data_IF_389525706794
#
_entry.id   IF_389525706794
#
_cell.length_a   1.000
_cell.length_b   1.000
_cell.length_c   1.000
_cell.angle_alpha   90.00
_cell.angle_beta   90.00
_cell.angle_gamma   90.00
#
_symmetry.space_group_name_H-M   'P 1'
#
loop_
_entity.id
_entity.type
_entity.pdbx_description
1 polymer ?
#
# COMPACT_ATOMS: atom_id res chain seq x y z
N UNK A 1 34.80 -48.96 9.10
CA UNK A 1 35.34 -47.49 8.67
C UNK A 1 35.12 -46.49 7.84
N UNK A 2 34.62 -45.70 8.55
CA UNK A 2 34.17 -44.48 9.27
C UNK A 2 32.83 -44.41 9.44
N UNK A 3 32.64 -44.15 10.84
CA UNK A 3 31.59 -43.46 11.72
C UNK A 3 30.66 -42.11 11.07
N UNK A 4 29.62 -42.37 11.09
CA UNK A 4 28.48 -41.28 11.34
C UNK A 4 28.47 -40.52 12.15
N UNK A 5 28.58 -39.21 12.02
CA UNK A 5 28.71 -38.20 13.40
C UNK A 5 26.96 -37.99 13.51
N UNK A 6 26.87 -37.79 15.03
CA UNK A 6 25.69 -37.71 15.73
C UNK A 6 25.44 -36.01 15.56
N UNK A 7 24.11 -35.63 14.98
CA UNK A 7 24.42 -34.11 15.15
C UNK A 7 23.06 -33.93 16.53
N UNK A 8 23.71 -33.11 17.76
CA UNK A 8 22.92 -32.91 18.90
C UNK A 8 21.56 -32.01 18.41
N UNK A 9 20.71 -32.26 19.33
CA UNK A 9 19.30 -31.32 18.90
C UNK A 9 19.23 -29.51 19.51
N UNK A 10 19.54 -28.72 18.04
CA UNK A 10 19.05 -27.60 17.96
C UNK A 10 17.72 -27.45 18.51
N UNK A 11 17.51 -27.06 19.51
CA UNK A 11 16.92 -26.31 20.36
C UNK A 11 16.82 -24.74 20.21
N UNK A 12 15.96 -24.40 20.19
CA UNK A 12 15.92 -22.54 19.33
C UNK A 12 16.32 -22.37 18.00
N UNK A 13 15.39 -22.24 17.15
CA UNK A 13 15.54 -21.37 15.93
C UNK A 13 14.12 -20.39 16.47
N UNK A 14 14.10 -19.00 16.35
CA UNK A 14 13.13 -18.04 16.83
C UNK A 14 12.91 -17.74 15.67
N UNK A 15 11.23 -18.10 15.31
CA UNK A 15 10.78 -17.02 14.45
C UNK A 15 11.24 -16.48 13.33
N UNK A 16 12.08 -15.61 12.57
CA UNK A 16 12.52 -15.05 11.50
C UNK A 16 10.71 -14.94 11.03
N UNK A 17 9.85 -13.87 11.30
CA UNK A 17 9.13 -13.77 10.47
C UNK A 17 8.91 -13.00 9.37
N UNK A 18 7.62 -13.72 8.45
CA UNK A 18 7.68 -13.31 7.17
C UNK A 18 7.10 -12.32 6.76
N UNK A 19 7.56 -10.97 7.27
CA UNK A 19 7.33 -9.77 6.92
C UNK A 19 8.40 -9.20 6.02
N UNK A 20 9.23 -9.53 5.69
CA UNK A 20 10.39 -8.38 5.07
C UNK A 20 10.22 -8.73 3.62
N UNK A 21 10.14 -9.92 3.08
CA UNK A 21 9.65 -10.05 1.58
C UNK A 21 8.91 -9.48 0.56
N UNK A 22 8.16 -8.54 1.33
CA UNK A 22 6.47 -7.75 0.41
C UNK A 22 6.86 -6.72 -0.56
N UNK A 23 7.95 -6.36 0.27
CA UNK A 23 8.45 -4.79 -0.04
C UNK A 23 9.47 -4.72 -1.10
N UNK A 24 10.25 -5.78 -1.43
CA UNK A 24 11.28 -6.19 -2.08
C UNK A 24 10.71 -6.72 -3.67
N UNK A 25 9.52 -6.73 -3.41
CA UNK A 25 8.98 -7.22 -4.83
C UNK A 25 8.55 -5.95 -5.87
N UNK A 26 8.26 -5.14 -5.06
CA UNK A 26 7.41 -3.80 -5.84
C UNK A 26 8.39 -2.81 -6.25
N UNK A 27 9.62 -2.95 -5.43
CA UNK A 27 10.39 -1.85 -6.12
C UNK A 27 11.10 -2.64 -6.99
N UNK A 28 11.84 -3.62 -7.15
CA UNK A 28 12.36 -3.98 -7.64
C UNK A 28 12.26 -3.98 -9.14
N UNK A 29 10.95 -4.25 -9.66
CA UNK A 29 9.90 -3.82 -11.10
C UNK A 29 10.45 -2.76 -11.52
N UNK A 30 9.85 -1.66 -10.68
CA UNK A 30 10.51 0.04 -11.14
C UNK A 30 12.01 -0.28 -11.21
N UNK A 31 13.08 -0.42 -10.44
CA UNK A 31 14.07 0.16 -10.47
C UNK A 31 15.30 -1.06 -11.70
N UNK A 32 14.48 -2.12 -11.96
CA UNK A 32 14.94 -2.99 -12.62
C UNK A 32 15.11 -2.13 -14.20
N UNK A 33 14.12 -1.60 -14.40
CA UNK A 33 14.07 -1.01 -15.74
C UNK A 33 14.81 0.55 -16.13
N UNK A 34 15.01 0.73 -14.49
CA UNK A 34 15.85 2.10 -14.51
C UNK A 34 17.74 1.54 -14.33
N UNK A 35 17.51 0.62 -13.78
CA UNK A 35 19.63 0.57 -14.02
C UNK A 35 20.39 -0.12 -15.03
N UNK A 36 19.80 0.16 -15.80
CA UNK A 36 20.70 0.21 -17.37
C UNK A 36 20.31 0.67 -18.42
N UNK A 37 19.61 1.96 -18.39
CA UNK A 37 19.28 3.28 -18.79
C UNK A 37 20.53 4.36 -18.06
N UNK A 38 21.37 5.03 -19.03
CA UNK A 38 22.26 6.22 -18.48
C UNK A 38 21.35 7.60 -17.53
N UNK A 39 20.74 7.44 -17.25
CA UNK A 39 19.69 8.56 -16.60
C UNK A 39 19.62 8.75 -15.12
N UNK A 40 20.41 10.09 -14.38
CA UNK A 40 19.95 10.05 -13.12
C UNK A 40 18.96 10.50 -12.96
N UNK A 41 17.61 9.62 -12.87
CA UNK A 41 16.64 9.66 -12.74
C UNK A 41 16.15 9.53 -11.37
N UNK A 42 15.03 10.57 -10.74
CA UNK A 42 14.96 10.91 -9.13
C UNK A 42 13.42 10.20 -9.15
N UNK A 43 13.45 9.26 -8.27
CA UNK A 43 12.41 8.61 -7.77
C UNK A 43 11.04 9.53 -7.12
N UNK A 44 10.16 9.51 -6.76
CA UNK A 44 9.54 10.39 -6.41
C UNK A 44 8.02 9.71 -5.75
N UNK A 45 8.23 8.84 -5.05
CA UNK A 45 7.24 7.67 -4.31
C UNK A 45 6.47 8.31 -3.73
N UNK A 46 5.52 8.52 -3.97
CA UNK A 46 3.92 8.33 -3.52
C UNK A 46 3.65 7.25 -3.07
N UNK A 47 4.02 6.32 -1.44
CA UNK A 47 3.73 5.64 -0.79
C UNK A 47 4.99 5.40 0.17
N UNK A 48 4.31 5.41 1.65
CA UNK A 48 4.72 4.44 2.56
C UNK A 48 5.69 2.86 2.23
N UNK A 49 6.67 3.13 2.85
CA UNK A 49 7.06 1.84 3.57
C UNK A 49 7.85 2.49 4.58
N UNK A 50 7.72 1.64 6.29
CA UNK A 50 7.97 2.65 7.69
C UNK A 50 6.75 3.09 8.11
N UNK A 51 6.17 2.88 8.78
CA UNK A 51 5.50 3.51 10.17
C UNK A 51 6.36 3.36 11.04
N UNK A 52 7.07 4.41 11.59
CA UNK A 52 7.47 4.96 13.35
C UNK A 52 7.43 6.06 13.12
N UNK A 53 7.05 6.73 14.31
CA UNK A 53 7.29 7.71 14.94
C UNK A 53 6.20 9.42 14.16
N UNK A 54 4.94 9.47 14.80
CA UNK A 54 4.15 10.92 14.62
C UNK A 54 5.48 11.95 15.30
N UNK A 55 6.12 12.65 14.11
CA UNK A 55 6.99 13.89 14.53
C UNK A 55 6.97 14.38 14.07
N UNK A 56 5.89 15.65 14.53
CA UNK A 56 5.65 17.06 12.72
C UNK A 56 6.81 17.63 12.14
N UNK A 57 7.77 16.93 11.30
CA UNK A 57 8.72 17.44 10.61
C UNK A 57 7.96 18.30 9.55
N UNK A 58 8.59 19.68 9.53
CA UNK A 58 8.27 21.02 9.18
C UNK A 58 9.65 21.47 8.34
N UNK A 59 9.58 21.39 6.84
CA UNK A 59 10.98 21.57 5.91
C UNK A 59 12.01 21.22 5.65
N UNK A 60 12.56 21.27 4.83
CA UNK A 60 13.67 20.31 4.11
C UNK A 60 14.10 19.57 5.35
N UNK A 61 14.35 18.03 5.78
CA UNK A 61 14.41 17.41 5.89
C UNK A 61 16.76 17.39 6.22
N UNK A 62 17.12 18.01 5.00
CA UNK A 62 18.45 18.10 5.09
C UNK A 62 19.22 19.55 5.39
N UNK A 63 18.40 20.37 5.56
CA UNK A 63 18.80 22.02 6.41
C UNK A 63 18.22 21.93 7.64
N UNK A 64 16.69 21.47 8.59
CA UNK A 64 16.54 21.44 9.14
C UNK A 64 15.46 22.70 9.86
N UNK A 65 14.95 22.16 10.84
CA UNK A 65 14.00 23.49 11.32
C UNK A 65 14.18 24.14 13.24
N UNK A 66 13.29 25.30 12.84
CA UNK A 66 13.55 25.65 14.24
C UNK A 66 12.73 25.37 15.06
N UNK A 67 11.94 23.94 14.50
CA UNK A 67 10.76 23.46 15.20
C UNK A 67 11.80 22.24 16.08
N UNK A 68 11.99 22.40 17.94
CA UNK A 68 12.98 21.80 18.64
C UNK A 68 12.39 19.80 18.45
N UNK A 69 10.83 19.70 18.16
CA UNK A 69 10.23 18.74 18.37
C UNK A 69 10.31 17.75 17.19
N UNK A 70 11.55 17.08 16.30
CA UNK A 70 10.97 16.54 14.87
C UNK A 70 12.26 15.41 14.72
N UNK A 71 11.53 14.88 13.68
CA UNK A 71 12.50 13.02 13.42
C UNK A 71 12.89 13.52 12.44
N UNK A 72 13.29 14.29 12.03
CA UNK A 72 13.95 14.85 10.46
C UNK A 72 15.28 14.14 10.02
N UNK A 73 16.17 13.95 11.30
CA UNK A 73 17.04 12.92 11.78
C UNK A 73 16.96 10.98 11.35
N UNK A 74 15.70 11.10 11.47
CA UNK A 74 15.37 9.97 11.07
C UNK A 74 14.35 10.00 10.10
N UNK A 75 14.01 10.58 9.11
CA UNK A 75 13.99 10.82 8.02
C UNK A 75 15.01 10.38 7.66
N UNK A 76 15.84 11.13 7.19
CA UNK A 76 16.89 11.14 6.55
C UNK A 76 17.87 10.00 6.83
N UNK A 77 18.05 9.15 7.73
CA UNK A 77 18.38 7.81 8.41
C UNK A 77 17.18 6.74 7.06
N UNK A 78 16.09 6.99 7.33
CA UNK A 78 15.87 6.45 5.80
C UNK A 78 15.77 6.35 4.97
N UNK A 79 16.06 8.39 4.41
CA UNK A 79 16.83 8.39 3.04
C UNK A 79 17.98 7.52 2.61
N UNK A 80 18.78 8.15 3.59
CA UNK A 80 20.22 7.09 3.56
C UNK A 80 20.56 5.87 3.44
N UNK A 81 19.32 5.18 4.10
CA UNK A 81 19.39 4.03 3.88
C UNK A 81 19.07 3.32 2.66
N UNK A 82 17.62 4.05 2.05
CA UNK A 82 17.43 3.71 0.61
C UNK A 82 18.60 4.38 -0.54
N UNK A 83 18.92 4.99 -0.42
CA UNK A 83 20.31 6.41 -1.18
C UNK A 83 21.28 4.90 -1.50
N UNK A 84 22.01 4.52 -0.24
CA UNK A 84 23.08 3.39 -0.14
C UNK A 84 22.55 1.97 -0.70
N UNK A 85 21.24 1.51 -0.74
CA UNK A 85 20.42 0.29 -1.03
C UNK A 85 20.76 0.46 -2.80
N UNK A 86 20.83 1.75 -3.25
CA UNK A 86 20.51 2.37 -4.72
C UNK A 86 21.67 2.90 -5.27
N UNK A 87 22.98 2.80 -3.97
CA UNK A 87 24.55 3.35 -4.68
C UNK A 87 24.42 4.49 -5.31
N UNK A 88 23.38 5.00 -4.49
CA UNK A 88 23.40 7.40 -4.62
C UNK A 88 24.42 7.23 -3.39
N UNK A 89 25.07 8.25 -3.93
CA UNK A 89 26.00 9.14 -3.33
C UNK A 89 25.03 10.10 -2.40
N UNK A 90 25.60 10.55 -1.10
CA UNK A 90 24.87 11.14 0.17
C UNK A 90 24.78 12.04 -0.53
N UNK A 91 25.67 13.31 -1.60
CA UNK A 91 25.03 14.54 -1.62
C UNK A 91 24.42 14.58 -3.20
N UNK A 92 24.34 13.53 -3.72
CA UNK A 92 23.26 13.35 -4.89
C UNK A 92 21.97 13.54 -5.11
N UNK A 93 21.71 13.06 -3.54
CA UNK A 93 20.07 12.42 -3.42
C UNK A 93 19.16 13.36 -2.84
N UNK A 94 18.09 13.62 -2.89
CA UNK A 94 17.17 14.46 -2.20
C UNK A 94 15.79 13.75 -2.15
N UNK A 95 15.21 13.27 -0.88
CA UNK A 95 13.94 13.19 -0.86
C UNK A 95 13.05 13.58 1.08
N UNK A 96 11.72 13.30 0.90
CA UNK A 96 11.14 13.52 2.10
C UNK A 96 10.20 12.16 2.05
N UNK A 97 9.34 12.02 3.59
CA UNK A 97 8.62 10.85 3.52
C UNK A 97 6.91 11.44 3.59
N UNK A 98 6.07 10.59 3.32
CA UNK A 98 4.56 11.25 2.86
C UNK A 98 3.60 10.19 3.20
N UNK A 99 2.69 11.44 3.47
CA UNK A 99 1.19 10.71 4.45
C UNK A 99 -0.02 11.01 3.30
N UNK A 100 0.01 9.82 2.03
CA UNK A 100 -1.66 10.11 1.72
C UNK A 100 -1.76 10.91 0.49
N UNK A 101 -2.69 9.98 -0.32
CA UNK A 101 -2.78 10.61 -1.93
C UNK A 101 -3.91 12.17 -2.55
N UNK A 102 -4.21 12.74 -1.30
CA UNK A 102 -5.23 14.04 -1.55
C UNK A 102 -4.53 15.44 -1.53
N UNK A 103 -3.64 14.97 -0.75
CA UNK A 103 -2.89 16.44 -0.14
C UNK A 103 -1.66 16.45 -1.48
N UNK A 104 -1.33 15.68 -1.99
CA UNK A 104 -0.07 15.43 -2.65
C UNK A 104 -0.13 15.86 -4.15
N UNK A 105 -1.17 16.06 -4.57
CA UNK A 105 -0.74 16.65 -5.64
C UNK A 105 -0.05 17.99 -5.95
N UNK A 106 -0.64 19.01 -5.18
CA UNK A 106 -0.19 20.28 -4.53
C UNK A 106 1.25 19.93 -4.53
N UNK A 107 1.54 18.68 -3.87
CA UNK A 107 3.00 18.90 -3.39
C UNK A 107 3.54 17.71 -4.30
N UNK A 108 3.19 16.87 -5.24
CA UNK A 108 4.35 16.83 -6.41
C UNK A 108 4.06 18.22 -7.35
N UNK A 109 3.44 19.00 -7.61
CA UNK A 109 3.41 20.03 -8.45
C UNK A 109 4.90 20.75 -7.70
N UNK A 110 5.04 20.95 -6.78
CA UNK A 110 6.42 21.33 -5.52
C UNK A 110 7.40 20.75 -6.18
N UNK A 111 7.16 19.34 -6.04
CA UNK A 111 8.42 18.77 -6.19
C UNK A 111 8.93 18.64 -7.77
N UNK A 112 8.09 18.53 -8.74
CA UNK A 112 8.50 18.31 -10.10
C UNK A 112 9.24 19.72 -10.49
N UNK A 113 8.22 21.10 -10.07
CA UNK A 113 9.45 22.31 -10.49
C UNK A 113 10.14 22.26 -9.62
N UNK A 114 10.62 21.97 -8.62
CA UNK A 114 12.44 22.27 -7.94
C UNK A 114 13.21 21.25 -8.63
N UNK A 115 12.53 20.05 -8.88
CA UNK A 115 13.39 19.24 -10.01
C UNK A 115 13.35 18.82 -11.49
N UNK A 116 12.66 19.89 -12.43
CA UNK A 116 12.28 19.85 -13.88
C UNK A 116 13.24 19.45 -14.58
N UNK A 117 14.52 19.77 -14.22
CA UNK A 117 15.77 19.31 -15.06
C UNK A 117 16.11 17.57 -15.08
N UNK A 118 15.49 17.30 -14.31
CA UNK A 118 15.17 15.71 -14.24
C UNK A 118 14.25 14.17 -14.39
N UNK A 119 14.47 13.52 -15.13
CA UNK A 119 13.02 12.58 -15.45
C UNK A 119 12.38 12.05 -13.99
N UNK A 120 11.00 11.88 -14.32
CA UNK A 120 10.42 11.98 -12.97
C UNK A 120 9.66 10.53 -12.65
N UNK A 121 10.10 9.82 -11.59
CA UNK A 121 9.15 8.31 -11.33
C UNK A 121 7.98 8.32 -10.43
N UNK A 122 6.92 8.27 -11.10
CA UNK A 122 5.92 8.33 -10.04
C UNK A 122 4.92 6.87 -9.47
N UNK A 123 4.93 6.63 -8.24
CA UNK A 123 3.99 5.40 -7.72
C UNK A 123 2.50 5.52 -7.59
N UNK A 124 1.57 5.47 -8.10
CA UNK A 124 0.00 5.71 -7.96
C UNK A 124 -0.62 4.23 -6.96
N UNK A 125 -1.36 4.66 -5.80
CA UNK A 125 -1.71 3.36 -5.46
C UNK A 125 -3.03 3.10 -6.30
N UNK A 126 -3.26 2.43 -6.59
CA UNK A 126 -4.61 1.51 -6.40
C UNK A 126 -5.03 1.04 -5.15
N UNK A 127 -5.71 1.52 -4.44
CA UNK A 127 -5.53 1.46 -2.68
C UNK A 127 -4.79 1.14 -2.04
N UNK A 128 -4.60 2.19 -0.87
CA UNK A 128 -3.65 2.25 -0.22
C UNK A 128 -4.14 1.33 1.24
N UNK A 129 -2.63 0.75 1.64
CA UNK A 129 -2.90 -0.81 2.69
C UNK A 129 -3.99 -0.56 3.89
N UNK A 130 -3.58 1.42 4.52
CA UNK A 130 -4.32 1.18 5.56
C UNK A 130 -5.74 1.90 5.35
N UNK A 131 -5.96 2.90 4.14
CA UNK A 131 -7.31 3.70 4.32
C UNK A 131 -7.98 3.21 2.75
N UNK A 132 -7.36 2.43 1.82
CA UNK A 132 -7.37 1.35 1.12
C UNK A 132 -8.13 3.04 -0.36
N UNK A 133 -7.52 4.41 -0.34
CA UNK A 133 -7.79 5.26 -1.23
C UNK A 133 -6.83 5.26 -2.30
N UNK A 134 -7.76 5.51 -3.54
CA UNK A 134 -7.23 5.28 -4.97
C UNK A 134 -6.53 6.40 -5.62
N UNK A 135 -5.03 6.82 -6.06
CA UNK A 135 -4.55 8.20 -6.65
C UNK A 135 -5.43 8.46 -8.06
N UNK A 136 -5.26 9.84 -7.88
CA UNK A 136 -5.99 10.17 -9.42
C UNK A 136 -5.01 10.04 -10.41
N UNK A 137 -5.33 9.10 -11.43
CA UNK A 137 -4.12 9.28 -12.38
C UNK A 137 -4.41 10.32 -13.06
N UNK A 138 -5.73 10.86 -13.53
CA UNK A 138 -6.01 11.97 -14.46
C UNK A 138 -5.37 13.29 -13.91
N UNK A 139 -5.98 13.32 -12.45
CA UNK A 139 -4.90 14.90 -11.74
C UNK A 139 -3.50 14.49 -11.88
N UNK A 140 -3.00 13.23 -11.54
CA UNK A 140 -1.57 13.11 -11.86
C UNK A 140 -1.11 13.49 -13.08
N UNK A 141 -1.82 13.11 -14.07
CA UNK A 141 -1.27 13.52 -15.52
C UNK A 141 -1.55 15.29 -15.98
N UNK A 142 -2.09 15.78 -15.30
CA UNK A 142 -2.63 16.78 -15.83
C UNK A 142 -1.65 17.90 -15.08
N UNK A 143 -0.92 17.46 -14.01
CA UNK A 143 -0.07 17.91 -12.82
C UNK A 143 1.02 17.84 -13.84
N UNK A 144 1.91 16.84 -14.40
CA UNK A 144 2.60 16.52 -15.25
C UNK A 144 2.85 17.78 -16.65
N UNK A 145 1.33 17.37 -17.27
CA UNK A 145 1.51 18.35 -18.12
C UNK A 145 1.29 20.10 -17.92
N UNK A 146 0.85 20.86 -16.65
CA UNK A 146 1.34 22.01 -16.39
C UNK A 146 2.50 21.93 -15.85
N UNK A 147 3.54 21.34 -15.39
CA UNK A 147 4.96 21.68 -15.12
C UNK A 147 5.53 21.58 -16.37
N UNK A 148 5.39 21.00 -17.38
CA UNK A 148 6.26 21.00 -18.56
C UNK A 148 6.92 19.48 -19.09
N UNK A 149 6.64 18.66 -17.99
CA UNK A 149 6.65 17.17 -17.98
C UNK A 149 6.38 16.31 -19.49
N UNK A 150 7.44 16.12 -20.37
CA UNK A 150 6.75 15.67 -22.01
C UNK A 150 6.60 13.91 -21.58
N UNK A 151 5.97 13.37 -21.98
CA UNK A 151 5.93 11.77 -21.87
C UNK A 151 7.12 10.88 -21.69
N UNK A 152 8.55 11.13 -22.27
CA UNK A 152 9.60 10.93 -22.32
C UNK A 152 10.42 10.82 -21.30
N UNK A 153 9.48 12.35 -20.44
CA UNK A 153 10.59 12.58 -18.98
C UNK A 153 9.42 11.99 -17.74
N UNK A 154 8.93 10.76 -17.57
CA UNK A 154 8.17 10.22 -16.72
C UNK A 154 7.83 8.63 -16.82
N UNK A 155 7.81 8.56 -15.76
CA UNK A 155 7.33 6.88 -15.31
C UNK A 155 6.70 6.49 -14.37
N UNK A 156 4.88 5.89 -14.69
CA UNK A 156 4.26 5.59 -13.35
C UNK A 156 4.00 4.27 -13.56
N UNK A 157 4.33 4.11 -12.23
CA UNK A 157 3.95 2.64 -11.55
C UNK A 157 2.67 2.72 -11.12
N UNK A 158 1.81 1.75 -11.32
CA UNK A 158 0.56 1.80 -10.66
C UNK A 158 1.03 0.08 -9.57
N UNK A 159 0.61 0.87 -8.38
CA UNK A 159 0.77 -0.41 -7.35
C UNK A 159 -1.01 -0.77 -6.92
N UNK A 160 -1.12 -1.74 -7.57
CA UNK A 160 -2.56 -2.29 -7.75
C UNK A 160 -2.66 -3.87 -6.71
N UNK A 161 -1.70 -3.72 -6.02
CA UNK A 161 -1.93 -4.83 -4.96
C UNK A 161 -3.29 -5.71 -4.77
N UNK A 162 -4.18 -4.91 -4.12
CA UNK A 162 -5.36 -4.87 -3.82
C UNK A 162 -6.67 -4.56 -4.90
N UNK A 163 -6.79 -3.37 -4.63
CA UNK A 163 -7.72 -3.18 -6.05
C UNK A 163 -7.46 -3.18 -7.06
N UNK A 164 -6.30 -3.67 -7.66
CA UNK A 164 -6.08 -3.67 -8.92
C UNK A 164 -6.88 -4.77 -9.69
N UNK A 165 -6.98 -5.75 -9.51
CA UNK A 165 -8.30 -6.64 -9.90
C UNK A 165 -10.04 -6.13 -9.84
N UNK A 166 -9.79 -5.41 -8.76
CA UNK A 166 -11.36 -5.11 -8.29
C UNK A 166 -11.67 -3.79 -9.72
N UNK A 167 -11.23 -2.60 -9.77
CA UNK A 167 -11.51 -1.44 -10.04
C UNK A 167 -11.88 -1.53 -11.43
N UNK A 168 -11.63 -2.76 -12.41
CA UNK A 168 -12.32 -2.96 -13.39
C UNK A 168 -13.98 -3.27 -13.41
N UNK A 169 -14.35 -3.56 -12.40
CA UNK A 169 -15.47 -4.03 -11.95
C UNK A 169 -16.54 -3.03 -11.32
N UNK A 170 -15.94 -2.30 -10.63
CA UNK A 170 -16.68 -1.26 -10.33
C UNK A 170 -16.97 0.02 -11.26
N UNK A 171 -18.19 -0.03 -10.66
CA UNK A 171 -18.86 1.32 -11.90
C UNK A 171 -18.81 2.89 -11.16
N UNK A 172 -18.09 3.42 -12.81
CA UNK A 172 -17.90 4.59 -12.01
C UNK A 172 -16.41 5.15 -11.31
N UNK A 173 -15.90 4.02 -11.06
CA UNK A 173 -14.15 4.20 -10.52
C UNK A 173 -13.42 4.47 -11.83
N UNK A 174 -12.25 5.41 -11.36
CA UNK A 174 -11.24 5.62 -12.16
C UNK A 174 -10.63 5.28 -13.03
N UNK A 175 -10.62 5.20 -14.35
CA UNK A 175 -9.90 4.69 -15.37
C UNK A 175 -8.60 4.54 -15.68
N UNK A 176 -8.03 3.76 -14.77
CA UNK A 176 -6.66 3.06 -14.56
C UNK A 176 -6.27 2.07 -15.76
N UNK A 177 -5.45 2.89 -16.87
CA UNK A 177 -5.37 1.36 -17.73
C UNK A 177 -4.00 1.84 -18.79
N UNK A 178 -3.64 0.88 -19.43
CA UNK A 178 -2.54 1.18 -20.07
C UNK A 178 -2.80 2.19 -21.84
N UNK A 179 -4.08 2.92 -21.86
CA UNK A 179 -4.42 3.57 -23.08
C UNK A 179 -4.01 5.04 -22.32
N UNK A 180 -3.88 5.07 -20.98
CA UNK A 180 -3.01 6.03 -20.29
C UNK A 180 -1.60 5.91 -20.51
N UNK A 181 -0.63 7.09 -20.46
CA UNK A 181 0.43 6.83 -20.70
C UNK A 181 1.25 6.03 -18.80
N UNK A 182 0.63 5.12 -18.40
CA UNK A 182 1.41 4.33 -17.49
C UNK A 182 2.08 3.31 -17.65
N UNK A 183 3.42 3.18 -17.02
CA UNK A 183 4.71 2.36 -17.62
C UNK A 183 4.57 0.53 -16.85
N UNK A 184 3.91 0.59 -16.06
CA UNK A 184 3.54 -0.87 -15.53
C UNK A 184 2.16 -0.82 -14.07
N UNK A 185 2.16 -1.99 -13.95
CA UNK A 185 0.77 -2.20 -12.91
C UNK A 185 1.43 -3.63 -12.47
N UNK A 186 1.71 -3.19 -10.63
CA UNK A 186 1.77 -4.87 -9.88
C UNK A 186 0.62 -5.17 -9.29
N UNK A 187 -0.07 -6.48 -8.90
CA UNK A 187 -1.30 -7.02 -8.47
C UNK A 187 -0.85 -8.07 -7.92
N UNK A 188 -1.21 -8.21 -6.81
CA UNK A 188 -1.39 -9.60 -6.09
C UNK A 188 -2.67 -10.77 -5.82
N UNK A 189 -1.87 -11.68 -5.92
CA UNK A 189 -2.96 -12.99 -6.49
C UNK A 189 -3.33 -13.66 -5.34
N UNK A 190 -3.04 -13.48 -3.76
CA UNK A 190 -2.95 -14.02 -2.35
C UNK A 190 -3.91 -13.12 -1.72
N UNK A 191 -4.20 -11.18 -2.17
CA UNK A 191 -4.76 -10.50 -1.87
C UNK A 191 -6.75 -11.15 -2.65
N UNK A 192 -6.97 -10.76 -3.55
CA UNK A 192 -8.14 -10.62 -4.15
C UNK A 192 -9.10 -11.68 -4.43
N UNK A 193 -8.03 -12.28 -5.39
CA UNK A 193 -8.02 -13.36 -5.64
C UNK A 193 -8.02 -14.60 -4.76
N UNK A 194 -7.71 -14.47 -3.57
CA UNK A 194 -7.85 -15.58 -2.68
C UNK A 194 -6.57 -16.70 -2.83
N UNK A 195 -5.56 -16.50 -3.62
CA UNK A 195 -4.08 -17.51 -3.99
C UNK A 195 -3.46 -18.00 -2.90
N UNK A 196 -3.42 -19.49 -2.44
CA UNK A 196 -2.95 -20.40 -1.07
C UNK A 196 -1.49 -19.65 -1.20
N UNK A 197 -0.98 -18.83 -1.67
CA UNK A 197 0.37 -19.06 -1.27
C UNK A 197 0.60 -17.37 -1.78
N UNK A 198 1.47 -16.74 -1.75
CA UNK A 198 1.95 -15.50 -2.14
C UNK A 198 2.27 -15.58 -3.52
N UNK A 199 1.32 -15.08 -4.21
CA UNK A 199 2.04 -14.51 -5.83
C UNK A 199 1.36 -13.18 -6.47
N UNK A 200 1.55 -12.88 -7.33
CA UNK A 200 1.11 -11.41 -8.10
C UNK A 200 1.06 -11.64 -9.52
N UNK A 201 0.59 -10.46 -10.02
CA UNK A 201 0.68 -10.06 -11.71
C UNK A 201 1.95 -9.11 -11.89
N UNK A 202 2.78 -8.81 -12.44
CA UNK A 202 3.40 -7.73 -12.92
C UNK A 202 3.25 -7.77 -14.56
N UNK A 203 3.11 -6.12 -15.17
CA UNK A 203 2.39 -6.04 -16.37
C UNK A 203 3.29 -4.62 -16.59
N UNK A 204 4.13 -4.66 -17.96
CA UNK A 204 4.63 -3.78 -18.28
C UNK A 204 4.46 -3.47 -19.64
N UNK A 205 4.78 -2.28 -20.55
CA UNK A 205 5.72 -2.21 -22.10
C UNK A 205 6.36 -2.49 -22.65
N UNK A 206 6.26 -3.72 -23.03
CA UNK A 206 7.76 -4.71 -24.03
C UNK A 206 8.41 -3.63 -24.17
N UNK A 207 8.57 -2.40 -24.58
CA UNK A 207 9.57 -1.65 -25.06
C UNK A 207 10.70 -1.32 -23.62
N UNK A 208 9.94 -1.43 -22.42
CA UNK A 208 10.61 -1.62 -21.39
C UNK A 208 11.30 -2.65 -21.12
N UNK A 209 11.37 -3.79 -21.55
CA UNK A 209 11.85 -5.14 -21.30
C UNK A 209 12.54 -5.21 -22.34
N UNK A 210 12.46 -4.94 -23.71
CA UNK A 210 13.49 -5.19 -24.47
C UNK A 210 14.68 -4.90 -24.63
N UNK A 211 15.02 -3.76 -23.65
CA UNK A 211 16.22 -3.26 -23.24
C UNK A 211 16.96 -3.98 -21.93
N UNK A 212 16.09 -4.61 -21.41
CA UNK A 212 16.87 -5.58 -20.28
C UNK A 212 17.25 -6.81 -20.89
N UNK A 213 16.66 -7.98 -21.47
CA UNK A 213 16.62 -8.84 -22.52
C UNK A 213 18.03 -9.07 -22.56
N UNK A 214 18.57 -9.91 -22.12
CA UNK A 214 19.94 -10.98 -21.94
C UNK A 214 19.48 -12.32 -22.43
N UNK A 215 20.36 -13.03 -23.18
CA UNK A 215 19.85 -14.26 -23.65
C UNK A 215 20.90 -15.15 -22.79
N UNK A 216 20.11 -16.20 -22.23
CA UNK A 216 20.58 -16.99 -22.09
C UNK A 216 20.78 -18.55 -22.13
N UNK A 217 21.79 -19.02 -22.50
CA UNK A 217 21.74 -20.29 -23.15
C UNK A 217 21.20 -21.65 -22.49
N UNK A 218 21.64 -21.56 -21.47
CA UNK A 218 21.40 -22.96 -20.55
C UNK A 218 20.08 -22.81 -20.14
N UNK A 219 19.10 -22.38 -20.36
CA UNK A 219 18.07 -22.18 -19.94
C UNK A 219 17.14 -21.84 -21.63
N UNK A 220 17.65 -21.64 -22.59
CA UNK A 220 17.69 -21.90 -23.94
C UNK A 220 16.46 -20.80 -24.18
N UNK A 221 16.59 -19.62 -23.17
CA UNK A 221 15.62 -18.62 -23.00
C UNK A 221 15.94 -16.95 -22.40
N UNK A 222 15.34 -15.98 -22.49
CA UNK A 222 15.82 -14.71 -22.02
C UNK A 222 15.22 -14.62 -20.59
N UNK A 223 16.61 -13.67 -19.65
CA UNK A 223 16.51 -13.34 -18.68
C UNK A 223 16.11 -12.09 -18.35
N UNK A 224 14.76 -12.08 -18.53
CA UNK A 224 13.96 -10.43 -18.62
C UNK A 224 12.78 -10.78 -17.17
N UNK A 225 13.79 -11.86 -16.28
CA UNK A 225 12.65 -11.56 -14.75
C UNK A 225 13.63 -11.55 -13.21
N UNK A 226 13.52 -10.67 -12.52
CA UNK A 226 14.23 -10.68 -11.44
C UNK A 226 14.57 -11.75 -10.91
N UNK A 227 13.97 -12.96 -10.59
CA UNK A 227 14.59 -14.28 -9.93
C UNK A 227 14.41 -15.20 -11.16
N UNK A 228 15.57 -15.67 -11.10
CA UNK A 228 16.00 -17.04 -11.87
C UNK A 228 14.89 -18.18 -11.62
N UNK A 229 14.94 -19.16 -10.26
CA UNK A 229 13.97 -19.68 -10.38
C UNK A 229 12.57 -19.04 -10.17
N UNK A 230 11.84 -19.69 -10.28
CA UNK A 230 9.99 -19.16 -10.55
C UNK A 230 9.20 -20.11 -9.68
N UNK A 231 8.14 -19.63 -9.23
CA UNK A 231 7.27 -20.92 -8.70
C UNK A 231 6.41 -21.18 -9.29
N UNK A 232 6.31 -22.16 -10.15
CA UNK A 232 5.37 -22.96 -11.14
C UNK A 232 3.87 -23.36 -10.82
N UNK A 233 3.89 -23.22 -9.09
CA UNK A 233 2.80 -23.61 -8.18
C UNK A 233 1.63 -21.94 -8.80
N UNK A 234 2.43 -20.91 -8.79
CA UNK A 234 1.66 -19.53 -9.14
C UNK A 234 0.99 -19.92 -9.78
N UNK A 235 1.13 -19.49 -11.02
CA UNK A 235 0.10 -19.42 -12.26
C UNK A 235 -0.83 -20.28 -11.79
N UNK A 236 -0.52 -21.63 -11.91
CA UNK A 236 -1.83 -22.66 -12.08
C UNK A 236 -2.76 -22.36 -10.83
N UNK A 237 -2.37 -21.63 -9.72
CA UNK A 237 -3.40 -21.12 -8.61
C UNK A 237 -4.30 -20.00 -9.52
N UNK A 238 -3.53 -19.05 -10.09
CA UNK A 238 -3.94 -17.92 -10.24
C UNK A 238 -4.67 -18.50 -11.61
N UNK A 239 -4.84 -19.24 -12.65
CA UNK A 239 -5.68 -19.65 -13.38
C UNK A 239 -6.78 -20.35 -12.91
N UNK A 240 -6.27 -21.03 -11.92
CA UNK A 240 -7.68 -22.26 -11.21
C UNK A 240 -8.57 -20.84 -10.63
N UNK A 241 -8.27 -19.57 -10.43
CA UNK A 241 -8.92 -18.92 -9.37
C UNK A 241 -10.05 -18.36 -10.71
N UNK A 242 -9.24 -17.34 -11.70
CA UNK A 242 -9.88 -17.04 -12.56
C UNK A 242 -10.51 -17.65 -13.27
N UNK A 243 -10.62 -18.95 -13.59
CA UNK A 243 -11.43 -19.95 -14.42
C UNK A 243 -12.58 -19.82 -13.60
N UNK A 244 -12.79 -20.62 -12.51
CA UNK A 244 -13.40 -20.62 -11.25
C UNK A 244 -14.06 -19.63 -11.27
N UNK A 245 -14.24 -18.28 -10.95
CA UNK A 245 -14.75 -17.54 -10.91
C UNK A 245 -15.52 -16.98 -12.32
N UNK A 246 -14.58 -17.00 -13.26
CA UNK A 246 -15.07 -15.93 -14.42
C UNK A 246 -15.39 -14.40 -14.24
N UNK A 247 -15.38 -14.05 -15.12
CA UNK A 247 -15.74 -12.81 -15.30
C UNK A 247 -16.94 -12.14 -14.33
N UNK A 248 -17.89 -12.78 -14.19
CA UNK A 248 -19.40 -12.43 -13.84
C UNK A 248 -19.29 -12.92 -12.61
N UNK A 249 -18.71 -13.78 -12.03
CA UNK A 249 -18.48 -14.39 -10.66
C UNK A 249 -17.43 -13.56 -9.75
N UNK A 250 -15.86 -12.53 -10.62
CA UNK A 250 -15.46 -11.28 -10.03
C UNK A 250 -16.38 -10.55 -10.00
N UNK A 251 -17.01 -10.13 -10.98
CA UNK A 251 -17.73 -8.73 -10.59
C UNK A 251 -18.82 -9.03 -9.48
N UNK A 252 -19.65 -9.99 -9.31
CA UNK A 252 -20.40 -10.40 -8.24
C UNK A 252 -19.57 -10.28 -6.99
N UNK A 253 -18.13 -10.91 -6.65
CA UNK A 253 -17.64 -10.72 -5.83
C UNK A 253 -17.29 -9.53 -5.25
N UNK A 254 -16.43 -8.55 -6.07
CA UNK A 254 -16.27 -6.96 -6.40
C UNK A 254 -17.24 -6.32 -5.43
N UNK A 255 -18.70 -7.04 -6.18
CA UNK A 255 -19.70 -5.67 -5.89
C UNK A 255 -20.39 -6.06 -4.62
N UNK A 256 -20.05 -7.84 -3.59
CA UNK A 256 -20.53 -8.15 -2.60
C UNK A 256 -19.32 -7.12 -1.48
N UNK A 257 -17.78 -7.23 -1.54
CA UNK A 257 -17.43 -6.22 -1.30
C UNK A 257 -17.21 -5.67 -0.59
N UNK A 258 -17.57 -4.52 -1.77
CA UNK A 258 -17.65 -2.89 -1.56
C UNK A 258 -19.46 -2.69 -0.72
N UNK A 259 -20.73 -3.21 -1.14
CA UNK A 259 -21.88 -3.04 -0.21
C UNK A 259 -21.65 -3.88 0.69
N UNK A 260 -20.86 -4.92 1.52
CA UNK A 260 -20.49 -4.93 3.04
C UNK A 260 -19.49 -3.97 3.73
N UNK A 261 -18.54 -3.75 2.54
CA UNK A 261 -18.19 -2.89 3.28
C UNK A 261 -18.97 -1.43 3.52
N UNK A 262 -19.76 -0.95 2.64
CA UNK A 262 -21.16 0.03 2.83
C UNK A 262 -21.43 0.00 4.05
N UNK A 263 -22.30 -1.17 3.82
CA UNK A 263 -22.52 -2.26 5.57
C UNK A 263 -22.01 -1.89 7.17
N UNK A 264 -20.81 -2.25 6.96
CA UNK A 264 -19.87 -2.15 7.81
C UNK A 264 -19.47 -0.31 8.33
N UNK A 265 -19.47 0.66 7.26
CA UNK A 265 -19.28 1.45 7.58
C UNK A 265 -20.91 2.25 8.12
N UNK A 266 -21.31 1.97 7.71
CA UNK A 266 -22.77 2.39 8.26
C UNK A 266 -23.14 2.22 9.67
N UNK A 267 -23.35 0.50 9.53
CA UNK A 267 -23.27 0.09 11.13
C UNK A 267 -22.09 0.61 12.26
N UNK A 268 -21.01 0.77 11.81
CA UNK A 268 -20.19 1.92 12.78
C UNK A 268 -20.75 3.36 13.16
N UNK A 269 -21.08 3.50 11.96
CA UNK A 269 -21.07 5.26 12.39
C UNK A 269 -22.71 5.29 12.70
N UNK A 270 -23.72 4.26 12.47
CA UNK A 270 -24.84 4.49 13.55
C UNK A 270 -24.90 4.07 15.00
N UNK A 271 -23.36 3.74 15.21
CA UNK A 271 -23.20 2.97 16.48
C UNK A 271 -22.29 4.07 17.37
N UNK A 272 -22.48 5.38 16.31
CA UNK A 272 -21.58 6.47 16.93
C UNK A 272 -19.89 6.07 17.54
N UNK A 273 -19.69 5.41 16.37
CA UNK A 273 -18.02 5.04 16.03
C UNK A 273 -17.48 5.78 15.51
N UNK A 274 -16.26 6.25 15.34
CA UNK A 274 -15.66 7.30 14.20
C UNK A 274 -15.21 6.16 13.30
N UNK A 275 -15.58 6.69 12.26
CA UNK A 275 -15.06 5.27 10.83
C UNK A 275 -15.11 6.40 9.68
N UNK A 276 -14.32 5.63 8.95
CA UNK A 276 -13.92 6.34 7.61
C UNK A 276 -13.74 5.22 6.34
N UNK A 277 -14.71 5.77 5.14
CA UNK A 277 -14.74 4.63 4.22
C UNK A 277 -14.26 5.50 2.61
N UNK A 278 -13.20 4.94 2.06
CA UNK A 278 -12.70 6.23 0.45
C UNK A 278 -14.04 5.56 -0.27
N UNK A 279 -14.12 6.34 -1.52
CA UNK A 279 -14.85 5.69 -2.51
C UNK A 279 -14.20 4.28 -3.10
N UNK A 280 -14.84 3.72 -3.35
CA UNK A 280 -15.10 2.66 -4.58
C UNK A 280 -14.02 0.99 -3.70
N UNK A 281 -13.64 1.54 -2.67
CA UNK A 281 -12.77 0.99 -1.69
C UNK A 281 -13.78 -0.36 -0.75
N UNK A 282 -13.10 -1.43 -0.23
CA UNK A 282 -13.90 -2.99 0.44
C UNK A 282 -12.88 -2.56 1.64
N UNK A 283 -11.79 -1.50 1.89
CA UNK A 283 -11.38 -1.24 3.55
C UNK A 283 -12.17 0.08 4.37
N UNK A 284 -12.77 -0.24 5.53
CA UNK A 284 -13.30 0.42 6.75
C UNK A 284 -12.42 0.59 7.45
N UNK A 285 -11.65 2.05 8.11
CA UNK A 285 -10.93 2.22 8.89
C UNK A 285 -12.31 3.31 9.76
N UNK A 286 -11.64 2.94 11.32
CA UNK A 286 -12.21 3.11 12.19
C UNK A 286 -11.19 3.13 13.24
N UNK A 287 -11.55 3.91 14.66
CA UNK A 287 -11.43 4.23 15.63
C UNK A 287 -10.64 2.87 15.92
N UNK A 288 -9.45 2.87 16.68
CA UNK A 288 -8.80 1.88 17.44
C UNK A 288 -9.50 1.35 18.66
N UNK A 289 -9.87 -0.31 19.01
CA UNK A 289 -10.44 -0.79 19.67
C UNK A 289 -9.12 -0.48 20.77
N UNK A 290 -9.49 0.02 22.15
CA UNK A 290 -8.65 -0.10 23.11
C UNK A 290 -8.44 -2.02 23.92
N UNK A 291 -9.07 -2.70 23.79
CA UNK A 291 -8.45 -3.83 24.29
C UNK A 291 -7.91 -4.83 23.31
N UNK A 292 -6.32 -5.13 23.33
CA UNK A 292 -5.93 -6.14 22.30
C UNK A 292 -6.29 -7.19 22.55
N UNK A 293 -6.66 -7.90 23.49
CA UNK A 293 -8.02 -9.28 23.20
C UNK A 293 -9.11 -9.06 21.77
N UNK A 294 -9.73 -8.04 21.95
CA UNK A 294 -10.42 -7.78 20.83
C UNK A 294 -9.56 -7.77 19.13
N UNK A 295 -8.58 -6.91 19.26
CA UNK A 295 -7.88 -6.68 18.11
C UNK A 295 -7.26 -8.22 17.76
N UNK A 296 -6.79 -8.84 18.76
CA UNK A 296 -6.13 -10.57 18.53
C UNK A 296 -7.57 -11.34 17.69
N UNK A 297 -8.78 -11.05 18.29
CA UNK A 297 -9.96 -12.11 18.32
C UNK A 297 -10.10 -11.74 16.87
N UNK A 298 -10.07 -10.62 16.35
CA UNK A 298 -10.48 -9.90 15.10
C UNK A 298 -9.56 -9.73 13.82
N UNK A 299 -8.19 -10.33 14.34
CA UNK A 299 -6.74 -9.80 13.61
C UNK A 299 -7.07 -8.72 12.88
N UNK A 300 -7.16 -7.28 13.59
CA UNK A 300 -7.33 -6.19 13.05
C UNK A 300 -5.44 -5.80 13.01
N UNK A 301 -5.52 -4.85 11.98
CA UNK A 301 -4.68 -3.88 11.72
C UNK A 301 -4.79 -2.55 12.13
N UNK A 302 -3.41 -2.47 13.19
CA UNK A 302 -4.06 -1.50 13.84
C UNK A 302 -2.69 -0.32 13.61
N UNK A 303 -2.86 1.00 13.36
CA UNK A 303 -1.90 2.09 13.48
C UNK A 303 -1.84 3.38 14.14
N UNK A 304 -1.77 3.79 14.88
CA UNK A 304 -2.09 4.56 16.02
C UNK A 304 -2.98 4.72 16.43
N UNK A 305 -4.10 5.37 16.80
CA UNK A 305 -5.55 5.61 16.80
C UNK A 305 -6.16 4.54 15.99
N UNK A 306 -5.99 4.36 14.70
CA UNK A 306 -7.13 3.59 13.79
C UNK A 306 -6.82 2.60 13.74
N UNK A 307 -7.77 1.72 13.30
CA UNK A 307 -7.95 0.18 13.18
C UNK A 307 -8.84 0.33 11.29
N UNK A 308 -8.24 -1.01 10.83
CA UNK A 308 -8.99 -1.40 9.44
C UNK A 308 -9.49 -2.37 9.35
N UNK A 309 -10.42 -3.00 9.06
CA UNK A 309 -11.08 -4.35 7.97
C UNK A 309 -11.28 -3.86 6.68
N UNK A 310 -10.35 -5.06 6.08
CA UNK A 310 -10.43 -5.62 4.69
C UNK A 310 -11.81 -6.61 4.67
N UNK A 311 -12.87 -6.09 3.88
CA UNK A 311 -14.21 -6.59 3.65
C UNK A 311 -13.64 -7.52 2.42
N UNK A 312 -13.34 -8.94 2.39
CA UNK A 312 -13.20 -9.91 1.30
C UNK A 312 -14.28 -10.96 1.41
N UNK A 313 -14.45 -11.57 0.53
CA UNK A 313 -15.75 -12.13 -0.48
C UNK A 313 -16.37 -13.30 1.50
N UNK A 314 -15.71 -13.72 1.99
CA UNK A 314 -16.20 -14.72 3.15
C UNK A 314 -16.69 -13.93 4.27
N UNK A 315 -16.30 -12.50 4.62
CA UNK A 315 -17.08 -11.87 4.94
C UNK A 315 -18.63 -11.64 4.73
N UNK A 316 -19.32 -11.98 6.04
CA UNK A 316 -20.80 -12.17 5.55
C UNK A 316 -20.86 -11.19 6.89
N UNK A 317 -22.80 -10.53 6.39
CA UNK A 317 -22.85 -9.92 7.07
C UNK A 317 -23.16 -10.33 8.35
N UNK A 318 -23.37 -11.40 8.97
CA UNK A 318 -23.92 -11.80 10.34
C UNK A 318 -22.38 -11.76 11.31
N UNK A 319 -21.22 -12.05 10.59
CA UNK A 319 -19.82 -11.43 10.76
C UNK A 319 -19.98 -10.32 11.56
N UNK A 320 -20.09 -9.38 10.18
CA UNK A 320 -20.13 -7.95 10.87
C UNK A 320 -20.97 -7.40 11.47
N UNK A 321 -22.05 -7.88 12.02
CA UNK A 321 -23.25 -7.43 13.23
C UNK A 321 -22.67 -7.96 14.30
N UNK A 322 -22.05 -9.18 14.09
CA UNK A 322 -21.14 -10.33 15.59
C UNK A 322 -20.36 -9.30 15.86
N UNK A 323 -18.81 -8.90 14.63
CA UNK A 323 -18.04 -7.73 15.06
C UNK A 323 -18.64 -6.66 15.60
N UNK A 324 -19.72 -5.10 15.11
CA UNK A 324 -20.12 -4.40 16.09
C UNK A 324 -20.80 -4.12 16.60
N UNK A 325 -21.15 -5.30 17.23
CA UNK A 325 -22.19 -5.86 18.80
C UNK A 325 -21.12 -6.20 19.85
N UNK A 326 -19.94 -6.54 19.31
CA UNK A 326 -19.15 -7.58 20.32
C UNK A 326 -18.18 -6.03 20.30
N UNK A 327 -18.13 -4.81 19.53
CA UNK A 327 -16.88 -3.43 19.74
C UNK A 327 -17.61 -2.86 20.09
N UNK A 328 -19.19 -2.41 20.36
CA UNK A 328 -20.25 -1.86 21.41
C UNK A 328 -20.09 -1.99 22.83
N UNK A 329 -20.31 -3.45 22.77
CA UNK A 329 -20.38 -4.11 24.03
C UNK A 329 -18.76 -3.85 24.96
N UNK A 330 -17.83 -4.17 24.26
CA UNK A 330 -16.33 -3.73 24.86
C UNK A 330 -16.24 -2.37 24.71
N UNK A 331 -16.50 -2.01 23.99
CA UNK A 331 -16.59 -0.29 24.21
C UNK A 331 -17.36 0.75 25.61
N UNK A 332 -18.47 -0.04 25.20
CA UNK A 332 -19.05 0.46 26.78
C UNK A 332 -18.38 -0.08 28.15
N UNK A 333 -17.46 -1.11 28.58
CA UNK A 333 -16.92 -1.66 29.43
C UNK A 333 -15.63 -0.84 29.49
N UNK A 334 -14.69 -0.87 28.20
CA UNK A 334 -13.92 0.45 28.47
C UNK A 334 -13.87 1.81 28.56
N UNK A 335 -14.79 1.91 28.80
CA UNK A 335 -15.24 3.38 28.99
C UNK A 335 -16.33 3.50 29.97
N UNK A 336 -16.29 2.42 30.82
CA UNK A 336 -16.84 2.93 32.49
C UNK A 336 -15.87 3.37 33.15
N UNK A 337 -16.49 4.22 34.08
CA UNK A 337 -15.59 5.58 35.26
C UNK A 337 -15.00 6.73 34.49
N UNK A 338 -15.15 6.75 32.95
CA UNK A 338 -14.80 8.06 32.44
C UNK A 338 -13.16 8.00 32.40
N UNK A 339 -12.65 7.25 32.13
CA UNK A 339 -11.12 7.22 32.44
C UNK A 339 -10.25 7.05 30.97
N UNK A 340 -10.92 6.47 30.52
CA UNK A 340 -11.09 6.12 28.86
C UNK A 340 -11.75 6.51 27.64
N UNK A 341 -11.58 7.20 26.98
CA UNK A 341 -12.15 7.81 25.58
C UNK A 341 -11.69 7.12 24.94
N UNK A 342 -12.81 6.63 23.55
CA UNK A 342 -12.60 6.36 22.40
C UNK A 342 -11.20 7.21 21.79
N UNK A 343 -10.36 6.79 21.00
CA UNK A 343 -9.50 7.87 20.46
C UNK A 343 -9.60 8.91 19.60
N UNK A 344 -8.95 10.22 19.00
CA UNK A 344 -9.30 10.72 18.72
C UNK A 344 -8.67 10.56 17.27
N UNK A 345 -9.32 10.37 16.48
CA UNK A 345 -9.13 10.18 15.07
C UNK A 345 -9.10 11.23 13.87
N UNK A 346 -9.06 12.71 14.39
CA UNK A 346 -9.25 13.56 13.17
C UNK A 346 -7.86 13.86 12.46
N UNK A 347 -7.05 13.30 12.99
CA UNK A 347 -5.76 13.67 12.62
C UNK A 347 -5.29 12.75 11.35
N UNK A 348 -5.96 11.47 11.76
CA UNK A 348 -5.75 10.55 10.53
C UNK A 348 -6.65 10.42 9.69
N UNK A 349 -8.19 10.92 9.83
CA UNK A 349 -9.29 10.85 9.06
C UNK A 349 -9.99 12.15 8.75
N UNK A 350 -9.60 12.81 9.20
CA UNK A 350 -10.41 14.39 9.08
C UNK A 350 -11.79 14.44 10.76
N UNK A 351 -11.43 15.56 10.76
CA UNK A 351 -13.18 15.65 11.57
C UNK A 351 -14.34 15.28 11.60
N UNK A 352 -14.81 15.07 10.41
CA UNK A 352 -16.59 14.74 9.79
C UNK A 352 -16.54 13.03 9.78
N UNK A 353 -15.03 12.71 10.02
CA UNK A 353 -14.72 10.91 10.27
C UNK A 353 -15.18 10.61 11.89
N UNK A 354 -14.37 11.59 12.47
CA UNK A 354 -14.46 11.69 13.78
C UNK A 354 -15.62 11.58 14.67
N UNK A 355 -15.58 10.83 15.98
CA UNK A 355 -16.63 10.66 16.76
C UNK A 355 -16.24 11.11 18.06
N UNK A 356 -15.28 11.35 18.80
CA UNK A 356 -14.81 11.88 19.85
C UNK A 356 -15.67 12.90 20.45
N UNK A 357 -16.07 12.75 21.75
CA UNK A 357 -16.42 13.70 22.33
C UNK A 357 -15.63 15.44 21.90
N UNK A 358 -14.86 15.81 21.76
CA UNK A 358 -14.04 16.98 21.26
C UNK A 358 -14.83 17.52 19.35
N UNK A 359 -15.42 16.21 19.14
CA UNK A 359 -16.03 16.55 17.07
C UNK A 359 -17.07 16.38 17.17
N UNK A 360 -17.99 16.05 18.37
CA UNK A 360 -19.62 15.88 18.03
C UNK A 360 -20.36 17.21 17.75
N UNK A 361 -21.21 16.96 17.09
CA UNK A 361 -22.20 18.09 16.60
C UNK A 361 -22.48 18.35 17.73
N UNK A 362 -22.77 19.75 18.73
CA UNK A 362 -23.88 19.77 19.59
C UNK A 362 -25.30 19.29 19.56
#
# INVERSE_FOLDING_TARGET
MWTTPSVAPITDLGLVSSFGMRTVWYLMVVFHVLANSSFEAKVITIKKACEMISDLDLGDPFIGSSYTHNSSSFEINVLDWFASLWEIEKNEYWGYITTGGTEDCAHLKISLLAHKDKPAIINLNIGTTMKGAIDDLDLVLKTLEEVGFTRDRFYIHCDGALLGIMIPFIKQAPNINFKKPIGSIAISGHKFLGCPIPCGVVITRSEYIDVLSKNIEYIASKDITITGSRCGHAPIFLWYALKKKGLIGLKKEVEKCITNADYLYDELRNAGIGAMKNEFSNIVVFEKPLDDKFSRKWSLALNENIAHVVVMQHVTIEILDSFVSEFVQNQSIWCQDGKNQPPCIQDQMGVANCACKLHKPL
#
